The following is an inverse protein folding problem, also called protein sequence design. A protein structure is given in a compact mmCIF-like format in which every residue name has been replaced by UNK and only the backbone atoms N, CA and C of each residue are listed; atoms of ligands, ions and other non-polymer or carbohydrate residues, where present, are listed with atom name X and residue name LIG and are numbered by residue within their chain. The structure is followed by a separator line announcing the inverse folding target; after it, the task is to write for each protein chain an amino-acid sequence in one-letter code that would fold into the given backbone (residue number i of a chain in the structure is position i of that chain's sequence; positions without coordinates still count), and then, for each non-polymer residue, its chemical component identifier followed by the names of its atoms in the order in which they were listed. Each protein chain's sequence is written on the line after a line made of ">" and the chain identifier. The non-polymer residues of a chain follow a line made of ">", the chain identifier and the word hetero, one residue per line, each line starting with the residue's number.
data_IF_593462888219
#
_entry.id   IF_593462888219
#
_cell.length_a   1.000
_cell.length_b   1.000
_cell.length_c   1.000
_cell.angle_alpha   90.00
_cell.angle_beta   90.00
_cell.angle_gamma   90.00
#
_symmetry.space_group_name_H-M   'P 1'
#
loop_
_entity.id
_entity.type
_entity.pdbx_description
1 polymer ?
#
# COMPACT_ATOMS: atom_id res chain seq x y z
N UNK A 1 -19.21 5.38 7.01
CA UNK A 1 -18.92 4.93 5.33
C UNK A 1 -17.49 3.99 5.46
N UNK A 2 -17.74 1.99 4.64
CA UNK A 2 -16.53 1.81 4.62
C UNK A 2 -16.13 1.70 3.49
N UNK A 3 -15.11 2.92 3.70
CA UNK A 3 -14.20 3.25 2.38
C UNK A 3 -13.38 2.36 2.26
N UNK A 4 -13.59 1.29 1.15
CA UNK A 4 -11.60 0.42 0.70
C UNK A 4 -11.35 0.54 -0.20
N UNK A 5 -9.81 1.14 -0.23
CA UNK A 5 -9.35 1.42 -1.56
C UNK A 5 -8.41 0.41 -2.37
N UNK A 6 -8.29 0.09 -3.39
CA UNK A 6 -7.14 -0.84 -3.71
C UNK A 6 -5.65 -0.12 -3.51
N UNK A 7 -4.65 -0.80 -3.37
CA UNK A 7 -3.34 -0.06 -2.74
C UNK A 7 -2.16 -1.25 -3.55
N UNK A 8 -1.25 -1.38 -4.58
CA UNK A 8 -0.43 -1.84 -4.08
C UNK A 8 0.67 -1.85 -2.78
N UNK A 9 1.48 -2.95 -2.93
CA UNK A 9 2.27 -2.60 -1.50
C UNK A 9 3.59 -3.54 -2.38
N UNK A 10 4.48 -2.50 -1.44
CA UNK A 10 6.11 -3.28 -2.01
C UNK A 10 6.60 -3.81 -0.83
N UNK A 11 7.09 -4.92 -0.53
CA UNK A 11 8.06 -4.89 0.64
C UNK A 11 9.48 -5.18 -0.36
N UNK A 12 10.61 -4.12 0.62
CA UNK A 12 11.44 -4.00 0.50
C UNK A 12 12.25 -4.99 1.18
N UNK A 13 12.99 -6.08 0.61
CA UNK A 13 14.49 -6.50 1.14
C UNK A 13 15.33 -5.86 0.95
N UNK A 14 16.27 -6.63 1.50
CA UNK A 14 18.02 -5.60 1.35
C UNK A 14 18.90 -6.10 -0.06
N UNK A 15 18.25 -7.23 -0.94
CA UNK A 15 18.37 -7.68 -2.36
C UNK A 15 16.99 -7.74 -3.33
N UNK A 16 16.05 -7.46 -2.83
CA UNK A 16 14.78 -8.01 -3.74
C UNK A 16 13.81 -6.64 -3.03
N UNK A 17 12.44 -6.75 -4.01
CA UNK A 17 10.78 -6.73 -3.57
C UNK A 17 10.22 -7.80 -3.85
N UNK A 18 9.24 -7.86 -3.08
CA UNK A 18 8.17 -8.35 -3.37
C UNK A 18 6.84 -7.56 -3.62
N UNK A 19 6.27 -7.78 -4.63
CA UNK A 19 4.76 -6.64 -5.16
C UNK A 19 3.55 -8.08 -4.26
N UNK A 20 2.56 -7.10 -4.04
CA UNK A 20 1.16 -7.46 -4.01
C UNK A 20 0.03 -6.20 -4.12
N UNK A 21 -1.15 -7.03 -4.57
CA UNK A 21 -2.08 -6.18 -4.61
C UNK A 21 -3.17 -6.10 -3.41
N UNK A 22 -3.53 -5.20 -2.65
CA UNK A 22 -4.50 -5.43 -1.67
C UNK A 22 -5.37 -4.12 -1.34
N UNK A 23 -6.46 -4.35 -0.28
CA UNK A 23 -7.09 -3.51 -0.26
C UNK A 23 -7.19 -2.73 1.50
N UNK A 24 -6.84 -1.07 1.51
CA UNK A 24 -6.92 -0.05 2.52
C UNK A 24 -7.97 -0.18 2.83
N UNK A 25 -8.39 -0.40 4.32
CA UNK A 25 -9.41 0.11 5.21
C UNK A 25 -9.35 1.46 5.36
N UNK A 26 -9.92 2.62 4.84
CA UNK A 26 -9.58 3.85 5.20
C UNK A 26 -10.28 4.42 6.53
N UNK A 27 -11.14 3.50 7.38
CA UNK A 27 -11.44 3.72 8.44
C UNK A 27 -11.20 2.97 9.78
N UNK A 28 -10.39 2.01 9.62
CA UNK A 28 -9.12 1.45 10.67
C UNK A 28 -7.93 1.29 10.60
N UNK A 29 -7.26 1.64 9.11
CA UNK A 29 -5.98 1.19 8.39
C UNK A 29 -5.37 0.02 8.13
N UNK A 30 -5.99 -0.89 8.33
CA UNK A 30 -6.43 -2.66 8.08
C UNK A 30 -6.08 -2.59 6.63
N UNK A 31 -5.18 -2.93 6.47
CA UNK A 31 -5.19 -4.04 5.04
C UNK A 31 -5.12 -5.51 5.01
N UNK A 32 -6.16 -5.74 4.14
CA UNK A 32 -7.03 -6.95 3.67
C UNK A 32 -6.86 -7.57 1.92
N UNK A 33 -6.82 -8.68 2.29
CA UNK A 33 -7.31 -9.62 0.34
C UNK A 33 -6.12 -8.91 0.02
N UNK A 34 -4.59 -9.14 0.74
CA UNK A 34 -3.69 -9.10 0.14
C UNK A 34 -3.35 -10.72 -1.07
N UNK A 35 -2.92 -10.32 -2.09
CA UNK A 35 -2.86 -11.03 -3.22
C UNK A 35 -1.04 -10.99 -3.79
N UNK A 36 -0.26 -11.96 -3.73
CA UNK A 36 1.37 -11.28 -4.21
C UNK A 36 1.02 -12.15 -5.47
N UNK A 37 2.76 -10.93 -6.46
CA UNK A 37 2.16 -11.47 -7.52
C UNK A 37 3.53 -12.82 -8.40
N UNK A 38 4.83 -12.91 -7.14
CA UNK A 38 5.34 -14.22 -7.39
C UNK A 38 6.10 -14.99 -6.34
N UNK A 39 5.04 -14.54 -4.77
CA UNK A 39 5.35 -15.20 -3.95
C UNK A 39 4.44 -15.70 -3.50
N UNK A 40 4.92 -16.62 -2.45
CA UNK A 40 4.10 -18.10 -1.83
C UNK A 40 3.83 -17.75 -0.80
N UNK A 41 3.03 -16.64 -0.10
CA UNK A 41 3.07 -16.51 1.28
C UNK A 41 2.55 -17.63 1.77
N UNK A 42 1.67 -18.61 1.81
CA UNK A 42 1.16 -19.47 2.57
C UNK A 42 1.95 -20.47 2.73
N UNK A 43 3.17 -20.46 1.85
CA UNK A 43 3.89 -21.81 2.28
C UNK A 43 5.16 -20.82 2.72
N UNK A 44 5.35 -19.54 2.43
CA UNK A 44 6.89 -19.01 3.31
C UNK A 44 6.31 -17.62 4.33
N UNK A 45 4.98 -17.51 4.42
CA UNK A 45 4.84 -16.49 5.31
C UNK A 45 5.18 -15.09 4.48
N UNK A 46 4.50 -13.70 5.95
CA UNK A 46 4.25 -12.85 5.06
C UNK A 46 6.17 -12.06 4.58
N UNK A 47 6.53 -11.30 4.08
CA UNK A 47 7.65 -10.56 3.79
C UNK A 47 8.53 -10.13 5.08
N UNK A 48 7.70 -9.37 5.56
CA UNK A 48 7.41 -8.67 7.14
C UNK A 48 8.17 -9.77 8.21
N UNK A 49 8.31 -11.08 8.31
CA UNK A 49 8.83 -12.00 8.86
C UNK A 49 10.02 -12.43 8.26
N UNK A 50 10.88 -12.08 7.05
CA UNK A 50 11.95 -12.80 6.80
C UNK A 50 13.03 -11.71 7.44
N UNK A 51 14.38 -12.70 7.55
CA UNK A 51 15.48 -11.79 8.46
C UNK A 51 16.03 -10.55 7.68
N UNK A 52 15.95 -10.32 6.13
CA UNK A 52 16.48 -9.83 5.48
C UNK A 52 15.00 -8.26 4.86
N UNK A 53 14.26 -8.47 5.42
CA UNK A 53 12.98 -7.57 5.66
C UNK A 53 14.01 -5.89 5.97
N UNK A 54 13.30 -5.11 5.36
CA UNK A 54 13.89 -3.86 5.51
C UNK A 54 12.85 -2.89 5.67
N UNK A 55 11.66 -2.27 4.72
CA UNK A 55 10.34 -1.92 5.35
C UNK A 55 9.34 -2.32 4.12
N UNK A 56 7.62 -2.08 4.65
CA UNK A 56 6.38 -2.15 3.63
C UNK A 56 6.23 -0.83 3.16
N UNK A 57 6.00 -0.65 1.69
CA UNK A 57 5.49 0.87 0.94
C UNK A 57 4.00 0.33 0.80
N UNK A 58 3.19 1.16 1.08
CA UNK A 58 1.53 1.27 0.46
C UNK A 58 1.82 2.14 -1.36
N UNK A 59 1.32 2.06 -1.92
CA UNK A 59 0.90 2.66 -2.91
C UNK A 59 -0.59 2.95 -3.01
N UNK A 60 -1.46 3.86 -3.64
CA UNK A 60 -2.53 4.46 -3.87
C UNK A 60 -2.79 5.20 -4.73
N UNK A 61 -3.05 4.67 -6.18
CA UNK A 61 -2.92 5.09 -7.65
C UNK A 61 -4.09 5.95 -8.19
N UNK A 62 -4.02 6.72 -8.59
CA UNK A 62 -5.39 7.00 -9.19
C UNK A 62 -5.09 7.92 -10.86
N UNK A 63 -4.88 6.97 -12.02
CA UNK A 63 -4.75 7.72 -13.30
C UNK A 63 -3.02 7.85 -13.55
N UNK A 64 -2.29 9.16 -13.35
CA UNK A 64 -0.91 9.22 -13.80
C UNK A 64 -0.32 9.48 -12.59
N UNK A 65 -0.94 9.28 -11.57
CA UNK A 65 -1.14 10.10 -9.74
C UNK A 65 -0.74 9.30 -8.47
N UNK A 66 -0.03 9.07 -7.91
CA UNK A 66 -0.02 8.28 -6.90
C UNK A 66 0.71 9.00 -5.24
N UNK A 67 0.45 8.04 -4.69
CA UNK A 67 0.55 8.14 -3.32
C UNK A 67 1.02 7.70 -2.22
N UNK A 68 2.50 7.10 -2.05
CA UNK A 68 2.98 6.33 -1.30
C UNK A 68 3.02 7.05 -0.03
N UNK A 69 2.77 5.93 1.22
CA UNK A 69 2.95 5.73 2.44
C UNK A 69 3.19 4.77 3.24
N UNK A 70 3.84 4.67 4.25
CA UNK A 70 4.37 3.47 5.11
C UNK A 70 3.36 2.37 5.44
N UNK A 71 3.78 1.43 5.16
CA UNK A 71 3.13 -0.08 5.84
C UNK A 71 4.03 -0.72 6.99
N UNK A 72 3.05 -0.80 7.89
CA UNK A 72 3.68 -1.99 8.86
C UNK A 72 3.34 -3.06 8.75
N UNK A 73 3.87 -3.98 9.10
CA UNK A 73 3.36 -5.75 9.07
C UNK A 73 3.64 -5.83 10.96
N UNK A 74 2.74 -6.62 11.54
CA UNK A 74 2.32 -6.65 12.75
C UNK A 74 3.57 -7.43 13.27
N UNK A 75 4.29 -7.26 14.57
CA UNK A 75 5.10 -8.23 15.33
C UNK A 75 5.07 -9.90 14.85
N UNK A 76 4.08 -10.57 14.56
CA UNK A 76 3.70 -11.93 14.12
C UNK A 76 3.89 -12.09 12.73
N UNK A 77 4.01 -11.23 11.81
CA UNK A 77 3.91 -10.99 10.50
C UNK A 77 2.78 -11.91 9.78
N UNK A 78 2.06 -11.72 10.37
CA UNK A 78 0.58 -11.85 9.53
C UNK A 78 -0.34 -11.05 9.47
N UNK A 79 -0.07 -9.88 9.52
CA UNK A 79 -1.10 -8.66 8.85
C UNK A 79 -0.46 -7.05 8.46
N UNK A 80 -0.86 -6.69 7.60
CA UNK A 80 -0.15 -5.20 7.43
C UNK A 80 -1.38 -4.38 7.76
N UNK A 81 -0.72 -2.94 8.07
CA UNK A 81 -1.66 -1.94 8.71
C UNK A 81 -1.15 -0.75 8.14
N UNK A 82 -1.75 0.58 8.30
CA UNK A 82 -1.03 1.77 8.45
C UNK A 82 -0.78 2.62 9.88
N UNK A 83 -0.17 2.84 10.50
CA UNK A 83 -0.22 3.53 11.88
C UNK A 83 -1.39 4.88 11.63
N UNK A 84 -2.16 5.11 12.91
CA UNK A 84 -3.19 5.75 12.84
C UNK A 84 -2.57 7.64 12.14
N UNK A 85 -1.53 7.56 12.95
CA UNK A 85 -0.83 9.19 12.16
C UNK A 85 -0.69 8.86 10.61
N UNK A 86 0.05 7.79 9.75
CA UNK A 86 0.45 7.75 8.81
C UNK A 86 -1.42 8.09 7.61
N UNK A 87 -2.09 7.10 8.43
CA UNK A 87 -3.71 6.78 8.17
C UNK A 87 -4.22 8.23 7.57
N UNK A 88 -4.07 9.33 9.02
CA UNK A 88 -4.22 10.72 8.99
C UNK A 88 -3.79 11.54 7.72
N UNK A 89 -3.20 11.57 7.77
CA UNK A 89 -2.26 12.04 6.44
C UNK A 89 -2.72 11.47 4.88
N UNK A 90 -2.89 10.22 4.98
CA UNK A 90 -2.78 9.43 3.73
C UNK A 90 -4.45 10.20 3.02
N UNK A 91 -5.15 9.93 4.21
CA UNK A 91 -6.88 10.41 4.14
C UNK A 91 -6.65 11.93 3.61
N UNK A 92 -5.69 12.92 3.80
CA UNK A 92 -5.80 14.37 3.24
C UNK A 92 -5.20 14.00 1.89
N UNK A 93 -4.42 13.30 1.82
CA UNK A 93 -3.58 13.28 0.14
C UNK A 93 -4.67 12.34 -0.61
N UNK A 94 -5.21 11.70 -0.02
CA UNK A 94 -6.48 10.89 -1.26
C UNK A 94 -7.54 11.56 -1.58
N UNK A 95 -7.71 12.46 -0.63
CA UNK A 95 -9.11 13.24 -0.79
C UNK A 95 -8.52 14.29 -1.95
N UNK A 96 -6.91 14.97 -1.73
CA UNK A 96 -6.14 15.48 -2.63
C UNK A 96 -6.46 14.63 -4.16
N UNK A 97 -5.54 13.83 -4.08
CA UNK A 97 -5.59 12.77 -5.07
C UNK A 97 -7.20 12.25 -6.10
N UNK A 98 -8.18 12.38 -5.47
CA UNK A 98 -9.38 12.24 -5.87
C UNK A 98 -10.74 13.50 -6.56
N UNK A 99 -10.11 14.85 -5.93
CA UNK A 99 -10.34 15.55 -5.69
C UNK A 99 -10.12 16.71 -7.18
N UNK A 100 -8.94 16.33 -7.50
CA UNK A 100 -8.13 17.34 -8.40
C UNK A 100 -8.47 16.39 -10.11
N UNK A 101 -9.20 16.93 -10.69
CA UNK A 101 -9.68 16.92 -12.10
C UNK A 101 -8.40 16.21 -13.08
N UNK A 102 -8.98 15.52 -13.21
CA UNK A 102 -7.47 14.72 -14.11
C UNK A 102 -6.84 15.84 -15.03
N UNK A 103 -5.46 16.06 -14.78
CA UNK A 103 -5.18 16.56 -15.22
C UNK A 103 -4.80 16.49 -16.70
N UNK A 104 -5.32 17.75 -18.13
CA UNK A 104 -5.24 17.90 -19.17
C UNK A 104 -4.30 17.26 -19.70
N UNK A 105 -4.18 16.73 -20.00
CA UNK A 105 -3.09 15.65 -20.78
C UNK A 105 -2.75 17.04 -21.76
N UNK A 106 -1.29 17.62 -21.88
CA UNK A 106 -1.25 18.71 -22.87
C UNK A 106 -0.58 18.05 -23.87
N UNK A 107 -1.90 18.32 -24.36
CA UNK A 107 -1.31 17.54 -26.39
C UNK A 107 -0.45 18.30 -27.02
N UNK A 108 1.16 18.16 -26.65
CA UNK A 108 1.99 18.85 -27.74
C UNK A 108 1.66 18.39 -29.42
N UNK A 109 1.26 19.67 -29.89
CA UNK A 109 1.15 19.26 -31.11
C UNK A 109 2.72 18.96 -32.04
#
# INVERSE_FOLDING_TARGET
>A
MDLKLPITIIDELSDSEIRAQGELDLASGEIRNVRYEDYDAATEGLPGAKEDYEFSVGILSNGSREVEFRVEVDAMGTRYSVTPTELLELKGRAAALFTQAPGKKAASR
#
